data_IF_114772438457
#
_entry.id   IF_114772438457
#
_cell.length_a   1.000
_cell.length_b   1.000
_cell.length_c   1.000
_cell.angle_alpha   90.00
_cell.angle_beta   90.00
_cell.angle_gamma   90.00
#
_symmetry.space_group_name_H-M   'P 1'
#
loop_
_entity.id
_entity.type
_entity.pdbx_description
1 polymer ?
#
# COMPACT_ATOMS: atom_id res chain seq x y z
N UNK A 1 7.23 -39.36 2.65
CA UNK A 1 6.21 -38.72 2.22
C UNK A 1 5.90 -37.46 3.38
N UNK A 2 6.46 -36.07 3.05
CA UNK A 2 6.54 -35.42 4.50
C UNK A 2 5.01 -34.95 4.05
N UNK A 3 4.08 -34.89 4.85
CA UNK A 3 2.51 -34.32 5.10
C UNK A 3 2.46 -32.61 4.95
N UNK A 4 2.53 -32.73 4.09
CA UNK A 4 2.06 -31.24 3.83
C UNK A 4 1.22 -30.78 5.07
N UNK A 5 1.73 -29.83 6.26
CA UNK A 5 0.80 -29.45 6.89
C UNK A 5 -0.57 -28.04 6.42
N UNK A 6 -1.61 -28.52 6.15
CA UNK A 6 -2.48 -28.41 5.70
C UNK A 6 -2.97 -26.97 6.63
N UNK A 7 -1.67 -26.13 7.28
CA UNK A 7 -2.09 -24.99 8.32
C UNK A 7 -2.53 -23.22 8.45
N UNK A 8 -2.41 -23.54 6.92
CA UNK A 8 -2.53 -22.22 6.39
C UNK A 8 -3.14 -22.12 4.99
N UNK A 9 -4.71 -22.65 4.91
CA UNK A 9 -5.36 -22.76 3.93
C UNK A 9 -6.21 -20.94 4.00
N UNK A 10 -6.28 -20.29 3.04
CA UNK A 10 -6.84 -19.28 2.80
C UNK A 10 -8.36 -18.84 3.71
N UNK A 11 -8.46 -18.59 4.50
CA UNK A 11 -9.92 -18.60 4.95
C UNK A 11 -10.83 -17.73 4.38
N UNK A 12 -10.32 -16.93 3.56
CA UNK A 12 -11.01 -16.04 2.84
C UNK A 12 -10.49 -16.03 1.36
N UNK A 13 -11.30 -15.98 0.16
CA UNK A 13 -10.79 -16.43 -1.24
C UNK A 13 -10.78 -14.65 -1.86
N UNK A 14 -11.52 -13.66 -1.24
CA UNK A 14 -11.52 -11.90 -1.39
C UNK A 14 -10.17 -11.44 -0.83
N UNK A 15 -9.83 -11.91 0.48
CA UNK A 15 -8.71 -11.36 1.41
C UNK A 15 -7.94 -12.14 2.02
N UNK A 16 -7.42 -13.41 0.93
CA UNK A 16 -6.56 -14.29 1.16
C UNK A 16 -5.58 -13.78 2.62
N UNK A 17 -5.36 -14.31 3.88
CA UNK A 17 -4.51 -14.35 5.35
C UNK A 17 -4.83 -12.91 6.01
N UNK A 18 -6.01 -12.47 5.56
CA UNK A 18 -6.29 -10.89 5.94
C UNK A 18 -5.88 -11.14 7.18
N UNK A 19 -6.40 -11.94 8.18
CA UNK A 19 -6.25 -11.99 9.67
C UNK A 19 -4.74 -11.33 10.39
N UNK A 20 -4.22 -12.83 9.50
CA UNK A 20 -2.69 -12.80 10.01
C UNK A 20 -1.83 -11.61 9.26
N UNK A 21 -2.13 -10.78 8.37
CA UNK A 21 -1.25 -10.09 7.92
C UNK A 21 -1.79 -8.88 8.50
N UNK A 22 -2.76 -8.61 9.00
CA UNK A 22 -3.40 -7.67 10.03
C UNK A 22 -2.65 -7.89 11.29
N UNK A 23 -2.34 -8.54 11.64
CA UNK A 23 -1.09 -9.13 13.02
C UNK A 23 0.16 -8.96 12.54
N UNK A 24 0.69 -9.75 11.82
CA UNK A 24 2.06 -8.51 10.95
C UNK A 24 1.69 -7.19 11.25
N UNK A 25 1.06 -6.79 10.09
CA UNK A 25 0.95 -5.08 9.89
C UNK A 25 0.91 -4.24 11.95
N UNK A 26 0.34 -5.42 12.65
CA UNK A 26 0.25 -4.77 13.76
C UNK A 26 1.69 -4.54 15.02
N UNK A 27 2.38 -5.57 14.85
CA UNK A 27 4.40 -5.72 14.98
C UNK A 27 4.94 -4.72 14.19
N UNK A 28 4.06 -4.83 12.51
CA UNK A 28 5.40 -3.71 11.98
C UNK A 28 5.32 -2.29 12.73
N UNK A 29 3.67 -2.18 12.30
CA UNK A 29 3.70 -0.60 13.20
C UNK A 29 4.15 -0.29 14.38
N UNK A 30 4.44 -0.89 15.28
CA UNK A 30 5.16 -0.38 16.56
C UNK A 30 6.50 -1.14 16.34
N UNK A 31 7.02 -1.59 16.01
CA UNK A 31 8.55 -1.33 15.22
C UNK A 31 9.08 -0.01 14.56
N UNK A 32 8.34 -0.49 13.63
CA UNK A 32 8.44 1.16 12.60
C UNK A 32 8.07 2.29 13.63
N UNK A 33 7.22 2.90 14.65
CA UNK A 33 6.93 3.54 14.91
C UNK A 33 7.71 4.23 16.21
N UNK A 34 8.38 2.59 17.47
CA UNK A 34 9.76 3.00 17.43
C UNK A 34 11.20 3.05 17.01
N UNK A 35 11.71 2.73 15.70
CA UNK A 35 12.27 3.28 14.90
C UNK A 35 12.63 4.44 14.82
N UNK A 36 11.56 5.41 14.31
CA UNK A 36 11.09 6.26 13.88
C UNK A 36 11.24 7.64 14.80
N UNK A 37 10.49 7.10 16.45
CA UNK A 37 10.08 7.96 17.25
C UNK A 37 12.17 8.11 17.64
N UNK A 38 12.97 7.23 17.73
CA UNK A 38 14.36 7.30 18.03
C UNK A 38 15.42 7.61 16.99
N UNK A 39 14.85 8.02 15.63
CA UNK A 39 15.28 9.34 14.55
C UNK A 39 15.97 8.42 13.62
N UNK A 40 15.74 7.10 13.34
CA UNK A 40 16.74 6.01 12.43
C UNK A 40 16.61 6.40 11.24
N UNK A 41 17.49 5.81 10.07
CA UNK A 41 17.26 5.65 8.86
C UNK A 41 17.19 4.24 8.72
N UNK A 42 15.73 4.21 7.97
CA UNK A 42 15.13 3.11 8.08
C UNK A 42 15.31 2.26 6.61
N UNK A 43 16.32 1.30 6.88
CA UNK A 43 16.15 0.14 5.48
C UNK A 43 15.11 -0.90 5.92
N UNK A 44 14.16 -1.28 4.97
CA UNK A 44 13.45 -2.50 5.25
C UNK A 44 12.93 -3.25 3.58
N UNK A 45 13.57 -4.62 4.49
CA UNK A 45 13.57 -5.77 3.48
C UNK A 45 12.08 -7.15 3.99
N UNK A 46 11.19 -6.19 3.24
CA UNK A 46 9.32 -6.58 3.51
C UNK A 46 9.68 -8.14 3.44
N UNK A 47 9.86 -8.79 2.39
CA UNK A 47 9.17 -10.12 2.04
C UNK A 47 7.96 -9.43 0.74
N UNK A 48 6.83 -9.75 1.36
CA UNK A 48 5.84 -9.29 0.24
C UNK A 48 5.59 -8.15 0.57
N UNK A 49 4.98 -7.07 -0.48
CA UNK A 49 4.62 -5.91 -0.61
C UNK A 49 3.31 -5.98 0.46
N UNK A 50 2.27 -6.84 0.30
CA UNK A 50 1.18 -6.53 1.58
C UNK A 50 1.42 -5.89 2.89
N UNK A 51 2.94 -5.89 3.39
CA UNK A 51 3.31 -5.38 4.69
C UNK A 51 3.89 -4.01 4.80
N UNK A 52 4.02 -3.15 3.27
CA UNK A 52 4.26 -1.71 2.97
C UNK A 52 2.91 -0.78 3.66
N UNK A 53 1.65 -1.53 3.94
CA UNK A 53 0.88 -0.48 4.67
C UNK A 53 1.00 -0.93 6.02
N UNK A 54 1.62 -1.68 6.96
CA UNK A 54 1.96 -1.85 8.11
C UNK A 54 3.10 -0.87 8.43
N UNK A 55 4.18 -0.44 7.44
CA UNK A 55 5.35 0.63 7.57
C UNK A 55 4.45 1.97 7.62
N UNK A 56 4.03 2.16 6.55
CA UNK A 56 3.50 3.38 6.64
C UNK A 56 2.20 3.95 8.04
N UNK A 57 1.79 2.48 8.26
CA UNK A 57 0.54 2.78 9.48
C UNK A 57 1.88 3.37 11.01
N UNK A 58 3.03 2.87 10.87
CA UNK A 58 4.24 3.31 11.67
C UNK A 58 4.40 4.73 11.87
N UNK A 59 4.56 5.15 10.69
CA UNK A 59 5.52 6.29 10.12
C UNK A 59 3.68 7.21 10.59
N UNK A 60 2.73 6.59 9.96
CA UNK A 60 1.50 8.17 10.62
C UNK A 60 1.38 7.99 12.00
N UNK A 61 1.56 6.69 12.51
CA UNK A 61 1.46 6.72 14.22
C UNK A 61 2.46 7.82 15.17
N UNK A 62 3.59 7.69 14.42
CA UNK A 62 4.89 8.79 14.96
C UNK A 62 4.81 10.30 14.45
N UNK A 63 4.16 10.38 12.94
CA UNK A 63 3.53 11.36 12.09
C UNK A 63 2.19 12.05 12.28
N UNK A 64 1.68 12.22 13.56
CA UNK A 64 0.06 12.02 12.64
C UNK A 64 -0.09 13.51 11.98
N UNK A 65 0.53 14.44 12.83
CA UNK A 65 0.11 16.10 11.90
C UNK A 65 1.22 16.17 10.38
N UNK A 66 2.11 15.53 10.69
CA UNK A 66 2.82 15.74 8.92
C UNK A 66 2.75 15.11 8.13
N UNK A 67 2.82 15.81 6.73
CA UNK A 67 3.08 15.40 5.66
C UNK A 67 3.58 14.38 5.09
N UNK A 68 3.29 12.92 5.14
CA UNK A 68 3.99 11.97 4.46
C UNK A 68 3.96 11.51 2.83
N UNK A 69 5.14 11.14 2.08
CA UNK A 69 5.09 11.39 0.63
C UNK A 69 5.38 9.61 0.85
N UNK A 70 4.55 9.11 -0.35
CA UNK A 70 5.28 7.46 -0.65
C UNK A 70 4.86 7.97 -1.97
N UNK A 71 6.62 7.17 -2.56
CA UNK A 71 7.07 6.69 -3.79
C UNK A 71 6.86 5.18 -4.16
N UNK A 72 5.98 4.99 -4.71
CA UNK A 72 6.13 3.82 -5.25
C UNK A 72 6.12 2.82 -6.49
N UNK A 73 7.39 2.02 -6.41
CA UNK A 73 8.55 2.11 -7.41
C UNK A 73 7.97 0.55 -7.79
N UNK A 74 7.32 0.27 -8.71
CA UNK A 74 6.51 -1.19 -9.09
C UNK A 74 5.93 -1.21 -10.46
N UNK A 75 5.80 -2.49 -10.83
CA UNK A 75 4.69 -2.70 -12.10
C UNK A 75 3.50 -2.34 -12.00
N UNK A 76 2.79 -2.70 -10.62
CA UNK A 76 1.62 -2.79 -10.70
C UNK A 76 0.30 -1.82 -9.28
N UNK A 77 -0.40 -1.79 -9.58
CA UNK A 77 -1.20 -0.59 -9.20
C UNK A 77 -1.15 -0.80 -7.15
N UNK A 78 -0.93 -2.33 -6.88
CA UNK A 78 -1.53 -2.39 -5.35
C UNK A 78 -2.62 -1.65 -4.75
N UNK A 79 -3.41 -1.19 -5.25
CA UNK A 79 -4.71 -0.16 -5.27
C UNK A 79 -6.03 -1.30 -5.15
N UNK A 80 -6.13 -2.33 -5.79
CA UNK A 80 -7.36 -3.13 -5.46
C UNK A 80 -7.72 -3.18 -3.88
N UNK A 81 -9.19 -3.44 -3.86
CA UNK A 81 -9.54 -4.02 -2.45
C UNK A 81 -9.87 -5.29 -2.63
N UNK A 82 -10.76 -5.58 -1.75
CA UNK A 82 -11.53 -7.68 -1.55
C UNK A 82 -12.61 -6.91 -2.54
N UNK A 83 -13.06 -5.84 -2.48
CA UNK A 83 -14.42 -5.66 -3.53
C UNK A 83 -13.91 -5.88 -4.90
N UNK A 84 -12.68 -5.38 -5.11
CA UNK A 84 -12.24 -5.44 -6.89
C UNK A 84 -11.26 -6.46 -6.95
N UNK A 85 -10.61 -7.11 -6.52
CA UNK A 85 -9.11 -7.80 -6.79
C UNK A 85 -9.33 -8.81 -7.25
N UNK A 86 -9.50 -9.93 -8.79
CA UNK A 86 -9.53 -10.92 -9.15
C UNK A 86 -9.04 -11.87 -7.92
N UNK A 87 -7.91 -11.92 -7.62
CA UNK A 87 -7.02 -13.15 -6.91
C UNK A 87 -7.53 -13.22 -5.44
N UNK A 88 -7.92 -11.94 -4.82
CA UNK A 88 -8.38 -11.36 -3.41
C UNK A 88 -6.72 -12.03 -2.60
N UNK A 89 -5.48 -12.31 -3.36
CA UNK A 89 -4.40 -11.71 -2.92
C UNK A 89 -3.93 -10.31 -2.29
N UNK A 90 -3.12 -9.81 -0.69
CA UNK A 90 -3.10 -8.91 -0.38
C UNK A 90 -2.32 -8.38 -0.44
N UNK A 91 -0.88 -8.76 -0.99
CA UNK A 91 0.07 -8.18 -1.56
C UNK A 91 -0.74 -6.73 -2.95
N UNK A 92 -1.35 -7.01 -3.29
CA UNK A 92 -2.36 -6.21 -4.24
C UNK A 92 -3.21 -5.41 -3.76
N UNK A 93 -2.96 -5.26 -2.62
CA UNK A 93 -4.52 -4.15 -1.90
C UNK A 93 -3.00 -3.16 -1.13
N UNK A 94 -2.25 -3.16 -0.54
CA UNK A 94 -1.85 -2.46 0.66
C UNK A 94 -1.88 -0.79 0.05
N UNK A 95 -1.87 0.14 -1.22
CA UNK A 95 -2.12 1.08 -0.96
C UNK A 95 -3.37 1.64 -0.94
N UNK A 96 -4.93 0.93 -1.62
CA UNK A 96 -5.61 0.64 -0.82
C UNK A 96 -6.17 0.75 0.18
N UNK A 97 -5.38 0.23 1.49
CA UNK A 97 -5.35 -0.13 2.80
C UNK A 97 -5.26 1.31 3.26
N UNK A 98 -3.96 1.94 3.15
CA UNK A 98 -3.20 3.25 3.05
C UNK A 98 -4.23 4.33 2.82
N UNK A 99 -4.87 4.41 1.45
CA UNK A 99 -6.05 5.57 1.04
C UNK A 99 -7.50 5.07 1.93
N UNK A 100 -7.26 4.17 2.41
CA UNK A 100 -9.01 3.37 2.74
C UNK A 100 -10.12 3.37 1.92
N UNK A 101 -9.38 2.99 0.45
CA UNK A 101 -10.32 2.75 -0.62
C UNK A 101 -10.77 1.72 -0.91
N UNK A 102 -12.08 1.67 -1.19
CA UNK A 102 -12.56 0.40 -1.17
C UNK A 102 -13.11 0.28 -2.93
N UNK A 103 -13.21 1.40 -3.65
CA UNK A 103 -14.02 1.41 -4.94
C UNK A 103 -15.06 0.45 -5.08
N UNK A 104 -16.08 0.67 -4.28
CA UNK A 104 -17.72 -0.34 -4.18
C UNK A 104 -18.41 -0.04 -5.50
N UNK A 105 -17.81 1.08 -6.14
CA UNK A 105 -18.66 1.49 -7.44
C UNK A 105 -18.42 0.41 -8.60
N UNK A 106 -17.25 -0.17 -8.53
CA UNK A 106 -16.60 -1.14 -9.79
C UNK A 106 -16.43 -2.49 -8.86
N UNK A 107 -17.15 -2.86 -7.93
CA UNK A 107 -17.03 -4.12 -7.20
C UNK A 107 -17.23 -5.27 -8.26
N UNK A 108 -16.49 -6.25 -8.11
CA UNK A 108 -16.90 -7.60 -8.77
C UNK A 108 -16.99 -9.22 -8.16
N UNK A 109 -17.62 -8.83 -6.68
CA UNK A 109 -18.24 -9.87 -5.70
C UNK A 109 -18.82 -9.13 -4.33
N UNK A 110 -19.65 -9.79 -3.82
CA UNK A 110 -19.88 -9.56 -2.81
C UNK A 110 -19.15 -10.16 -1.70
N UNK A 111 -19.08 -9.21 -0.89
CA UNK A 111 -18.36 -9.95 0.77
C UNK A 111 -19.02 -10.56 1.29
N UNK A 112 -18.40 -11.57 2.43
CA UNK A 112 -18.78 -11.75 3.93
C UNK A 112 -18.61 -10.69 4.46
N UNK A 113 -19.65 -10.41 5.76
CA UNK A 113 -19.51 -9.47 6.57
C UNK A 113 -18.09 -10.02 7.10
N UNK A 114 -17.44 -10.85 7.58
CA UNK A 114 -16.36 -11.12 8.41
C UNK A 114 -15.13 -10.77 7.32
N UNK A 115 -14.97 -10.59 5.86
CA UNK A 115 -13.86 -10.21 5.14
C UNK A 115 -14.21 -8.25 5.60
N UNK A 116 -15.43 -7.79 5.56
CA UNK A 116 -15.77 -6.46 5.42
C UNK A 116 -14.94 -6.17 7.06
N UNK A 117 -15.39 -7.00 7.84
CA UNK A 117 -14.60 -6.71 9.58
C UNK A 117 -13.41 -6.35 9.53
N UNK A 118 -12.70 -7.41 8.57
CA UNK A 118 -11.15 -7.65 8.38
C UNK A 118 -10.82 -6.54 8.02
N UNK A 119 -10.89 -6.05 6.92
CA UNK A 119 -10.68 -5.12 6.08
C UNK A 119 -10.69 -3.60 6.58
N UNK A 120 -11.84 -3.61 7.06
CA UNK A 120 -12.43 -2.16 8.24
C UNK A 120 -10.97 -2.18 9.42
N UNK A 121 -10.56 -3.42 10.00
CA UNK A 121 -9.40 -3.27 11.04
C UNK A 121 -8.24 -2.92 10.63
N UNK A 122 -7.77 -3.43 9.61
CA UNK A 122 -6.71 -3.78 8.96
C UNK A 122 -6.22 -2.02 8.35
N UNK A 123 -7.14 -1.62 8.00
CA UNK A 123 -7.22 0.18 7.41
C UNK A 123 -6.61 1.19 8.51
N UNK A 124 -7.36 0.58 9.78
CA UNK A 124 -6.94 1.16 11.13
C UNK A 124 -6.05 0.36 11.75
N UNK A 125 -4.77 0.11 11.15
CA UNK A 125 -3.88 -0.59 12.09
C UNK A 125 -2.64 0.99 12.58
N UNK A 126 -2.41 0.50 14.19
CA UNK A 126 -2.40 1.50 14.98
C UNK A 126 -2.63 2.12 15.87
N UNK A 127 -2.19 2.19 17.28
CA UNK A 127 -2.44 2.72 19.00
C UNK A 127 -3.69 3.62 18.29
N UNK A 128 -3.75 4.78 17.47
CA UNK A 128 -4.36 6.03 17.47
C UNK A 128 -5.63 5.41 16.21
N UNK A 129 -5.43 4.60 15.51
CA UNK A 129 -6.77 4.06 14.85
C UNK A 129 -6.66 5.23 13.44
N UNK A 130 -5.61 6.24 13.51
CA UNK A 130 -5.61 6.89 11.96
C UNK A 130 -6.02 6.60 10.95
N UNK A 131 -6.99 7.04 9.98
CA UNK A 131 -7.30 6.97 8.92
C UNK A 131 -8.25 7.79 7.74
N UNK A 132 -7.49 7.82 6.59
CA UNK A 132 -6.96 7.23 6.01
C UNK A 132 -5.16 7.12 6.42
N UNK A 133 -4.55 6.20 5.97
CA UNK A 133 -3.21 6.88 6.73
C UNK A 133 -2.29 7.96 5.49
N UNK A 134 -2.74 7.52 4.37
CA UNK A 134 -2.20 8.96 2.61
C UNK A 134 -3.18 9.22 2.50
N UNK A 135 -3.52 10.59 2.04
CA UNK A 135 -4.32 11.50 0.57
C UNK A 135 -3.65 10.90 -0.35
N UNK A 136 -4.42 10.34 -1.72
CA UNK A 136 -4.32 10.07 -3.10
C UNK A 136 -3.13 11.24 -3.23
N UNK A 137 -2.90 12.34 -3.16
CA UNK A 137 -1.94 13.20 -3.14
C UNK A 137 -0.76 13.16 -2.71
N UNK A 138 -0.69 12.51 -1.94
CA UNK A 138 0.32 11.97 -1.17
C UNK A 138 1.43 11.22 -1.82
N UNK A 139 0.77 10.03 -2.98
CA UNK A 139 1.48 9.11 -3.68
C UNK A 139 1.99 10.08 -5.36
N UNK A 140 3.54 9.43 -5.18
CA UNK A 140 3.81 8.78 -6.72
C UNK A 140 4.06 7.58 -7.41
N UNK A 141 3.23 7.37 -7.89
CA UNK A 141 3.72 5.71 -8.68
C UNK A 141 4.86 6.08 -10.22
N UNK A 142 6.16 5.13 -10.18
CA UNK A 142 6.63 5.16 -11.21
C UNK A 142 6.88 3.47 -11.47
N UNK A 143 7.04 3.36 -12.92
CA UNK A 143 7.05 2.19 -13.73
C UNK A 143 6.25 1.13 -13.95
N UNK A 144 4.80 1.77 -13.47
CA UNK A 144 3.01 1.07 -13.51
C UNK A 144 3.07 1.14 -15.19
N UNK A 145 2.38 -0.24 -15.49
CA UNK A 145 2.31 -0.70 -16.58
C UNK A 145 1.18 -2.17 -16.55
N UNK A 146 1.04 -2.64 -15.69
CA UNK A 146 0.64 -3.98 -15.56
C UNK A 146 -0.57 -3.96 -14.44
N UNK A 147 -1.86 -3.19 -14.71
CA UNK A 147 -2.76 -2.87 -14.00
C UNK A 147 -4.40 -3.46 -14.60
N UNK A 148 -4.75 -3.76 -13.55
CA UNK A 148 -6.41 -4.36 -13.96
C UNK A 148 -7.40 -2.97 -14.22
N UNK A 149 -8.67 -3.08 -15.15
CA UNK A 149 -9.12 -2.15 -15.12
C UNK A 149 -10.03 -1.42 -13.78
N UNK A 150 -10.00 -1.95 -12.70
CA UNK A 150 -10.47 -1.64 -11.63
C UNK A 150 -9.18 -0.62 -11.21
N UNK A 151 -8.16 -0.75 -11.14
CA UNK A 151 -7.10 -0.08 -10.67
C UNK A 151 -6.60 1.08 -11.40
N UNK A 152 -6.73 0.88 -12.68
CA UNK A 152 -6.61 2.01 -13.98
C UNK A 152 -7.92 3.08 -13.68
N UNK A 153 -9.04 2.66 -13.63
CA UNK A 153 -10.31 3.30 -12.56
C UNK A 153 -9.92 4.53 -12.31
N UNK A 154 -9.11 3.77 -10.17
CA UNK A 154 -9.27 4.44 -9.27
C UNK A 154 -7.92 5.07 -9.14
N UNK A 155 -6.42 4.89 -10.55
CA UNK A 155 -5.88 5.71 -10.71
C UNK A 155 -6.25 6.82 -10.96
N UNK A 156 -6.86 7.02 -12.34
CA UNK A 156 -7.95 8.07 -12.95
C UNK A 156 -8.79 8.52 -11.96
N UNK A 157 -9.51 7.86 -11.18
CA UNK A 157 -10.52 8.99 -10.37
C UNK A 157 -9.88 9.52 -9.26
N UNK A 158 -8.76 9.23 -8.64
CA UNK A 158 -8.44 10.14 -7.43
C UNK A 158 -6.76 10.52 -7.67
N UNK A 159 -6.86 10.95 -9.33
CA UNK A 159 -5.65 11.83 -10.10
C UNK A 159 -4.30 11.45 -9.32
N UNK A 160 -4.15 10.18 -9.44
CA UNK A 160 -3.04 9.61 -8.66
C UNK A 160 -1.81 9.90 -9.23
N UNK A 161 -0.96 10.96 -9.03
CA UNK A 161 0.17 11.01 -9.82
C UNK A 161 1.15 9.49 -10.17
N UNK A 162 1.25 9.16 -11.47
CA UNK A 162 2.10 8.27 -11.81
C UNK A 162 3.18 9.00 -13.14
N UNK A 163 4.06 7.57 -13.09
CA UNK A 163 4.99 7.89 -14.23
C UNK A 163 5.22 6.54 -14.98
N UNK A 164 4.42 6.13 -16.22
CA UNK A 164 5.11 5.02 -16.71
C UNK A 164 5.81 4.72 -17.37
N UNK A 165 6.22 3.21 -17.78
CA UNK A 165 7.30 3.01 -18.42
C UNK A 165 7.81 3.88 -19.94
N UNK A 166 6.35 4.77 -20.40
CA UNK A 166 7.14 5.40 -21.48
C UNK A 166 7.12 7.05 -21.22
N UNK A 167 6.66 7.86 -19.76
CA UNK A 167 7.21 8.92 -19.39
C UNK A 167 8.76 8.77 -19.10
N UNK A 168 9.44 7.62 -18.32
CA UNK A 168 11.05 7.47 -18.34
C UNK A 168 11.58 7.67 -19.11
N UNK A 169 11.07 7.10 -20.44
CA UNK A 169 11.79 7.13 -21.67
C UNK A 169 12.00 8.89 -22.18
N UNK A 170 10.53 9.39 -22.34
CA UNK A 170 10.35 10.67 -22.88
C UNK A 170 11.43 11.56 -21.48
N UNK A 171 11.21 11.77 -20.41
CA UNK A 171 11.43 12.46 -19.52
C UNK A 171 12.86 12.38 -18.99
N UNK A 172 13.49 11.19 -19.09
CA UNK A 172 14.81 10.68 -18.68
C UNK A 172 14.44 10.60 -17.06
N UNK A 173 15.68 9.37 -16.30
CA UNK A 173 15.25 9.30 -14.93
C UNK A 173 15.67 10.74 -14.25
N UNK A 174 16.53 11.84 -14.56
CA UNK A 174 16.87 12.72 -14.19
C UNK A 174 16.13 13.40 -14.22
N UNK A 175 14.67 13.48 -15.25
CA UNK A 175 14.17 14.81 -15.00
C UNK A 175 13.21 14.30 -14.31
N UNK A 176 12.83 12.81 -14.40
CA UNK A 176 11.77 12.55 -13.29
C UNK A 176 11.98 12.79 -11.69
N UNK A 177 13.57 12.50 -11.40
CA UNK A 177 13.72 12.78 -10.05
C UNK A 177 13.68 14.03 -9.83
N UNK A 178 14.22 15.40 -11.15
CA UNK A 178 14.23 16.88 -10.51
C UNK A 178 12.28 16.89 -9.77
N UNK A 179 11.27 16.57 -10.99
CA UNK A 179 9.99 17.17 -10.68
C UNK A 179 9.57 16.63 -9.36
N UNK A 180 10.28 15.19 -8.62
CA UNK A 180 9.87 14.54 -7.87
C UNK A 180 10.74 15.19 -6.59
N UNK A 181 12.11 15.86 -6.72
CA UNK A 181 12.38 16.56 -5.74
C UNK A 181 11.52 18.08 -5.80
N UNK A 182 11.21 18.56 -6.36
CA UNK A 182 10.37 19.85 -6.10
C UNK A 182 8.93 19.60 -5.98
N UNK A 183 8.21 18.55 -6.37
CA UNK A 183 6.90 17.79 -5.76
C UNK A 183 6.85 17.63 -4.38
N UNK A 184 8.36 17.16 -3.50
CA UNK A 184 8.35 16.62 -2.74
C UNK A 184 8.84 17.12 -1.57
N UNK A 185 9.35 18.77 -1.93
CA UNK A 185 10.24 19.69 -1.25
C UNK A 185 9.39 20.00 0.50
N UNK A 186 7.96 20.10 0.00
CA UNK A 186 7.02 20.86 1.40
C UNK A 186 6.86 18.95 1.95
N UNK A 187 7.66 18.33 2.06
CA UNK A 187 6.77 16.70 3.16
C UNK A 187 7.86 16.76 3.74
N UNK A 188 7.61 16.52 4.81
CA UNK A 188 8.21 16.55 6.29
C UNK A 188 8.95 15.03 6.27
N UNK A 189 8.35 14.44 5.45
CA UNK A 189 8.83 12.72 5.62
C UNK A 189 8.57 11.88 4.23
N UNK A 190 9.31 10.86 3.64
CA UNK A 190 8.97 10.64 2.10
C UNK A 190 8.99 8.83 2.59
N UNK A 191 8.54 8.13 2.48
CA UNK A 191 9.03 6.57 2.01
C UNK A 191 9.09 6.29 0.66
N UNK A 192 9.96 5.22 0.41
CA UNK A 192 10.41 4.98 -1.19
C UNK A 192 10.07 3.33 -1.06
N UNK A 193 9.12 2.84 -1.57
CA UNK A 193 8.94 1.43 -2.11
C UNK A 193 9.17 1.06 -2.83
N UNK A 194 9.91 -0.37 -3.51
CA UNK A 194 10.78 -0.78 -4.66
C UNK A 194 10.10 -2.01 -4.46
N UNK A 195 9.08 -2.54 -5.32
CA UNK A 195 9.37 -4.05 -5.93
C UNK A 195 10.63 -4.46 -6.86
N UNK A 196 10.85 -5.53 -7.16
CA UNK A 196 11.97 -5.63 -7.74
C UNK A 196 11.57 -6.34 -8.84
N UNK A 197 9.76 -6.62 -8.98
CA UNK A 197 9.32 -6.85 -10.38
C UNK A 197 8.42 -5.48 -11.05
N UNK A 198 9.40 -4.08 -10.81
CA UNK A 198 9.12 -3.08 -11.33
C UNK A 198 10.39 -2.85 -12.79
#
# INVERSE_FOLDING_TARGET
KIKQINKFSPENKSAKYIKLISETHRKICRKMSQAMAEEYNVLILSGDHSNSAGFIAGMRETYPDKKIGLIWIDAHGDIHSPYTSPSGNMHGMPVAIMLAYDNIENQTKKLKPEVIKNWERIKRTGKQRITPKLQPEDITYIAIRDLEKQEWDTLEKLNIKHYPPRSIREKTVEGIIKEMRDFYKDYDVIYISFDVDS
#
